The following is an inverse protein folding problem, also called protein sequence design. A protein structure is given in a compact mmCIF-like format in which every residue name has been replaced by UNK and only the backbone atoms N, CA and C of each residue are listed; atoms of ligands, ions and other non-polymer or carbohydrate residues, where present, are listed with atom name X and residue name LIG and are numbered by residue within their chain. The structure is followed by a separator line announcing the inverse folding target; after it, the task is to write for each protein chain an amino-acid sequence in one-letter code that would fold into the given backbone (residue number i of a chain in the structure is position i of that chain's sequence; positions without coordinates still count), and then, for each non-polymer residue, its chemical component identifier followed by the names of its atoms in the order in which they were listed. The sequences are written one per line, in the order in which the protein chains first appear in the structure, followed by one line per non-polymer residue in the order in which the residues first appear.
data_IF_531551734757
#
_entry.id   IF_531551734757
#
_cell.length_a   1.000
_cell.length_b   1.000
_cell.length_c   1.000
_cell.angle_alpha   90.00
_cell.angle_beta   90.00
_cell.angle_gamma   90.00
#
_symmetry.space_group_name_H-M   'P 1'
#
loop_
_entity.id
_entity.type
_entity.pdbx_description
1 polymer ?
#
# COMPACT_ATOMS: atom_id res chain seq x y z
N UNK A 1 42.70 -21.04 65.60
CA UNK A 1 43.79 -19.39 65.82
C UNK A 1 43.27 -19.24 63.74
N UNK A 2 41.97 -18.56 63.89
CA UNK A 2 42.06 -16.89 63.97
C UNK A 2 42.31 -16.60 62.51
N UNK A 3 41.86 -15.75 62.24
CA UNK A 3 40.56 -14.53 61.69
C UNK A 3 40.11 -14.14 60.17
N UNK A 4 39.13 -14.40 59.65
CA UNK A 4 38.28 -13.47 59.45
C UNK A 4 38.60 -12.06 59.05
N UNK A 5 38.76 -11.62 58.14
CA UNK A 5 38.08 -10.28 57.43
C UNK A 5 38.46 -9.68 56.09
N UNK A 6 37.40 -9.58 55.14
CA UNK A 6 35.98 -9.02 54.88
C UNK A 6 36.21 -8.26 52.94
N UNK A 7 34.90 -8.45 52.90
CA UNK A 7 34.07 -7.90 51.58
C UNK A 7 34.95 -7.46 50.43
N UNK A 8 34.59 -7.39 48.99
CA UNK A 8 34.19 -6.27 48.14
C UNK A 8 33.19 -6.62 47.50
N UNK A 9 32.16 -7.22 47.13
CA UNK A 9 31.36 -7.06 45.62
C UNK A 9 32.02 -6.06 44.70
N UNK A 10 31.89 -6.69 43.60
CA UNK A 10 31.74 -6.00 42.48
C UNK A 10 31.29 -7.00 41.22
N UNK A 11 30.04 -6.98 41.27
CA UNK A 11 29.34 -6.99 40.06
C UNK A 11 29.39 -5.76 39.24
N UNK A 12 30.01 -6.33 38.21
CA UNK A 12 29.93 -5.41 36.94
C UNK A 12 28.72 -5.25 35.86
N UNK A 13 28.03 -5.40 36.61
CA UNK A 13 26.59 -4.69 35.47
C UNK A 13 26.87 -3.86 34.59
N UNK A 14 27.74 -4.24 33.62
CA UNK A 14 27.82 -3.49 32.37
C UNK A 14 26.17 -3.76 31.38
N UNK A 15 25.52 -2.75 32.03
CA UNK A 15 23.73 -2.33 31.39
C UNK A 15 24.50 -1.18 29.91
N UNK A 16 24.40 -1.62 29.46
CA UNK A 16 24.37 -1.05 27.83
C UNK A 16 22.58 -1.46 27.63
N UNK A 17 22.01 -0.10 28.04
CA UNK A 17 20.63 0.04 28.39
C UNK A 17 20.68 0.64 26.79
N UNK A 18 21.03 0.27 25.47
CA UNK A 18 20.15 0.61 24.07
C UNK A 18 18.43 0.05 24.18
N UNK A 19 17.31 0.98 23.99
CA UNK A 19 16.24 0.39 24.01
C UNK A 19 16.17 -0.70 22.94
N UNK A 20 15.43 -1.92 23.24
CA UNK A 20 15.28 -2.60 22.14
C UNK A 20 15.04 -2.29 20.73
N UNK A 21 15.21 -3.42 19.80
CA UNK A 21 15.05 -2.53 18.43
C UNK A 21 13.97 -2.77 18.27
N UNK A 22 13.16 -1.83 17.63
CA UNK A 22 11.49 -1.64 17.22
C UNK A 22 11.31 -2.99 16.49
N UNK A 23 10.26 -3.88 17.05
CA UNK A 23 9.54 -5.26 16.38
C UNK A 23 8.97 -4.43 14.89
N UNK A 24 8.92 -5.01 13.69
CA UNK A 24 8.52 -5.07 12.34
C UNK A 24 6.92 -3.86 12.75
N UNK A 25 6.17 -4.91 13.54
CA UNK A 25 4.85 -4.43 13.40
C UNK A 25 4.69 -3.13 14.32
N UNK A 26 5.66 -3.04 14.99
CA UNK A 26 6.05 -1.29 15.47
C UNK A 26 6.49 -0.31 14.70
N UNK A 27 7.10 -0.86 13.71
CA UNK A 27 7.74 0.04 12.11
C UNK A 27 6.12 0.18 11.63
N UNK A 28 5.75 -0.60 11.25
CA UNK A 28 4.11 -0.62 10.24
C UNK A 28 2.96 -0.09 10.87
N UNK A 29 2.91 0.37 12.19
CA UNK A 29 1.94 0.74 12.90
C UNK A 29 2.76 2.29 13.15
N UNK A 30 3.77 2.50 13.23
CA UNK A 30 4.75 3.98 12.80
C UNK A 30 4.39 4.24 11.65
N UNK A 31 4.41 3.40 10.62
CA UNK A 31 4.67 4.14 8.89
C UNK A 31 3.26 4.31 8.66
N UNK A 32 1.99 3.89 9.20
CA UNK A 32 0.52 4.02 8.59
C UNK A 32 0.64 5.55 10.04
N UNK A 33 0.53 5.61 10.73
CA UNK A 33 0.92 6.94 11.32
C UNK A 33 1.05 7.87 10.88
N UNK A 34 2.55 7.76 10.23
CA UNK A 34 3.06 9.11 9.04
C UNK A 34 2.21 8.82 8.09
N UNK A 35 1.75 7.99 7.52
CA UNK A 35 0.93 8.45 6.31
C UNK A 35 -0.74 8.72 6.21
N UNK A 36 -1.10 8.87 7.34
CA UNK A 36 -2.38 9.18 7.94
C UNK A 36 -1.96 10.56 8.27
N UNK A 37 -1.15 11.05 8.90
CA UNK A 37 -0.83 12.60 9.07
C UNK A 37 -0.49 13.13 8.13
N UNK A 38 0.37 12.53 7.20
CA UNK A 38 0.73 13.55 5.49
C UNK A 38 -0.53 13.42 4.95
N UNK A 39 -1.25 12.36 4.48
CA UNK A 39 -2.26 12.51 3.97
C UNK A 39 -3.67 13.61 4.38
N UNK A 40 -3.55 13.82 5.84
CA UNK A 40 -4.34 14.80 5.94
C UNK A 40 -3.79 16.27 6.07
N UNK A 41 -2.64 16.65 6.19
CA UNK A 41 -2.05 17.58 5.27
C UNK A 41 -2.10 17.89 4.31
N UNK A 42 -2.00 16.85 3.42
CA UNK A 42 -1.91 17.05 1.85
C UNK A 42 -3.56 17.39 1.66
N UNK A 43 -4.72 17.10 2.03
CA UNK A 43 -5.67 17.34 1.85
C UNK A 43 -5.94 18.90 1.95
N UNK A 44 -5.57 19.33 4.10
CA UNK A 44 -5.66 20.82 4.19
C UNK A 44 -5.18 21.49 3.09
N UNK A 45 -4.16 21.63 3.02
CA UNK A 45 -3.28 22.45 2.20
C UNK A 45 -2.15 22.53 1.17
N UNK A 46 -2.61 21.19 0.78
CA UNK A 46 -1.78 20.67 -0.62
C UNK A 46 -0.55 20.31 -0.20
N UNK A 47 -0.06 19.38 -1.34
CA UNK A 47 1.53 18.78 -1.37
C UNK A 47 2.76 19.26 -1.25
N UNK A 48 2.26 20.33 -2.23
CA UNK A 48 3.19 21.60 -2.45
C UNK A 48 3.21 22.59 -1.39
N UNK A 49 2.20 22.77 -0.61
CA UNK A 49 2.81 23.87 0.99
C UNK A 49 2.88 23.02 2.10
N UNK A 50 2.69 21.65 1.97
CA UNK A 50 2.99 20.64 3.05
C UNK A 50 4.93 20.57 3.04
N UNK A 51 4.90 20.60 4.47
CA UNK A 51 7.17 20.20 4.90
C UNK A 51 6.84 19.09 5.63
N UNK A 52 7.91 18.23 5.75
CA UNK A 52 8.41 17.15 6.62
C UNK A 52 8.37 17.54 7.64
N UNK A 53 8.56 18.98 8.38
CA UNK A 53 8.79 19.48 9.42
C UNK A 53 7.01 19.45 10.04
N UNK A 54 6.17 19.98 9.41
CA UNK A 54 4.77 19.79 9.77
C UNK A 54 4.44 18.43 10.03
N UNK A 55 4.38 17.22 8.87
CA UNK A 55 4.18 16.03 9.35
C UNK A 55 4.45 15.79 10.51
N UNK A 56 6.26 15.61 10.97
CA UNK A 56 6.62 15.07 12.01
C UNK A 56 6.61 16.01 13.19
N UNK A 57 5.98 17.24 13.05
CA UNK A 57 5.17 18.00 14.21
C UNK A 57 3.74 17.51 15.00
N UNK A 58 2.87 17.17 13.81
CA UNK A 58 1.46 16.24 14.02
C UNK A 58 1.97 15.15 14.83
N UNK A 59 2.91 14.61 14.54
CA UNK A 59 3.25 12.69 15.38
C UNK A 59 3.77 13.41 17.18
N UNK A 60 4.49 14.43 16.83
CA UNK A 60 5.59 15.18 17.95
C UNK A 60 6.82 14.53 17.88
N UNK A 61 7.07 13.66 16.51
CA UNK A 61 8.32 13.29 16.65
C UNK A 61 9.52 14.33 15.89
N UNK A 62 10.45 14.42 16.10
CA UNK A 62 11.95 15.18 15.41
C UNK A 62 11.47 14.70 13.60
N UNK A 63 11.80 15.28 12.79
CA UNK A 63 12.10 15.32 11.40
C UNK A 63 13.23 14.05 10.99
N UNK A 64 14.48 14.18 12.19
CA UNK A 64 15.35 13.13 11.88
C UNK A 64 14.59 11.97 12.15
N UNK A 65 13.62 11.51 12.91
CA UNK A 65 12.96 10.53 13.24
C UNK A 65 12.29 10.04 12.22
N UNK A 66 11.47 11.17 11.48
CA UNK A 66 10.41 11.10 10.14
C UNK A 66 11.40 10.52 9.16
N UNK A 67 12.09 11.12 8.86
CA UNK A 67 13.75 10.57 7.43
C UNK A 67 13.67 8.85 7.92
N UNK A 68 13.81 8.94 9.10
CA UNK A 68 13.79 6.88 9.62
C UNK A 68 12.89 6.15 8.65
N UNK A 69 12.11 6.71 8.66
CA UNK A 69 10.44 5.95 8.14
C UNK A 69 10.40 6.10 6.67
N UNK A 70 10.44 7.35 5.88
CA UNK A 70 10.72 7.82 4.77
C UNK A 70 11.55 8.88 3.85
N UNK A 71 11.06 8.32 2.77
CA UNK A 71 12.17 8.94 1.61
C UNK A 71 12.34 10.53 1.10
N UNK A 72 10.93 10.68 0.76
CA UNK A 72 10.55 12.67 0.48
C UNK A 72 8.82 12.48 1.71
N UNK A 73 8.40 13.76 0.99
CA UNK A 73 6.81 13.86 1.96
C UNK A 73 6.31 13.18 1.25
N UNK A 74 6.20 13.05 -0.09
CA UNK A 74 5.37 12.17 -1.20
C UNK A 74 5.45 10.87 -0.69
N UNK A 75 6.50 10.27 -0.52
CA UNK A 75 6.57 8.84 0.56
C UNK A 75 5.79 8.50 1.50
N UNK A 76 5.46 9.50 2.50
CA UNK A 76 5.05 9.28 3.63
C UNK A 76 3.99 8.60 3.45
N UNK A 77 3.34 8.40 2.17
CA UNK A 77 1.68 7.67 2.01
C UNK A 77 1.96 6.35 1.35
N UNK A 78 3.46 5.82 0.89
CA UNK A 78 2.99 4.33 0.85
C UNK A 78 2.98 3.36 1.37
N UNK A 79 2.62 3.83 2.62
CA UNK A 79 2.09 2.25 3.86
C UNK A 79 0.98 2.36 2.94
N UNK A 80 0.07 3.02 3.03
CA UNK A 80 -1.39 3.25 2.38
C UNK A 80 -1.83 2.49 1.61
N UNK A 81 -1.18 2.90 0.66
CA UNK A 81 -1.10 2.12 -1.32
C UNK A 81 -0.51 1.04 -0.84
N UNK A 82 0.29 0.28 -0.57
CA UNK A 82 0.79 -1.01 -0.28
C UNK A 82 -0.35 -1.99 0.71
N UNK A 83 -1.24 -1.05 1.80
CA UNK A 83 -1.91 -1.42 2.60
C UNK A 83 -2.67 -2.15 1.43
N UNK A 84 -3.84 -0.89 1.13
CA UNK A 84 -4.83 -1.43 -0.12
C UNK A 84 -4.10 -3.07 -1.34
N UNK A 85 -3.10 -2.69 -1.57
CA UNK A 85 -2.76 -4.03 -3.01
C UNK A 85 -2.36 -5.01 -2.03
N UNK A 86 -2.26 -5.03 -0.51
CA UNK A 86 -1.77 -5.71 0.40
C UNK A 86 -3.22 -6.84 0.63
N UNK A 87 -4.38 -5.98 0.79
CA UNK A 87 -5.40 -6.58 0.89
C UNK A 87 -5.98 -7.43 -0.68
N UNK A 88 -5.67 -6.52 -1.79
CA UNK A 88 -5.80 -7.46 -3.14
C UNK A 88 -5.33 -9.02 -2.74
N UNK A 89 -3.61 -8.61 -2.85
CA UNK A 89 -2.87 -10.16 -2.52
C UNK A 89 -3.42 -11.24 -1.72
N UNK A 90 -4.09 -10.48 -0.79
CA UNK A 90 -4.51 -11.72 0.69
C UNK A 90 -5.78 -11.94 -0.41
N UNK A 91 -6.48 -11.08 -0.85
CA UNK A 91 -8.06 -11.80 -1.60
C UNK A 91 -7.87 -13.06 -2.73
N UNK A 92 -6.44 -12.61 -3.67
CA UNK A 92 -6.28 -13.71 -4.51
C UNK A 92 -5.38 -14.92 -3.84
N UNK A 93 -4.76 -14.79 -2.53
CA UNK A 93 -4.37 -16.31 -1.98
C UNK A 93 -5.59 -16.94 -1.68
N UNK A 94 -6.65 -15.92 -1.34
CA UNK A 94 -7.97 -16.89 -0.62
C UNK A 94 -8.96 -17.66 -1.92
N UNK A 95 -8.27 -17.08 -3.16
CA UNK A 95 -8.86 -17.72 -3.90
C UNK A 95 -9.05 -19.11 -4.57
N UNK A 96 -10.64 -19.77 -4.18
CA UNK A 96 -10.85 -21.08 -4.08
C UNK A 96 -10.47 -21.56 -6.03
N UNK A 97 -10.25 -22.58 -5.76
CA UNK A 97 -8.95 -23.63 -6.29
C UNK A 97 -10.27 -23.73 -8.02
N UNK A 98 -11.53 -24.36 -7.66
CA UNK A 98 -12.68 -24.42 -8.21
C UNK A 98 -13.82 -23.15 -9.30
N UNK A 99 -12.94 -22.06 -8.53
CA UNK A 99 -13.53 -20.74 -9.24
C UNK A 99 -13.39 -19.98 -9.66
N UNK A 100 -13.95 -19.17 -11.10
CA UNK A 100 -13.26 -18.12 -11.78
C UNK A 100 -12.44 -16.84 -11.04
N UNK A 101 -11.62 -16.59 -11.31
CA UNK A 101 -11.18 -15.67 -10.79
C UNK A 101 -12.28 -14.08 -11.07
N UNK A 102 -12.24 -14.02 -11.78
CA UNK A 102 -13.72 -12.96 -12.19
C UNK A 102 -14.69 -12.57 -11.16
N UNK A 103 -15.42 -14.26 -10.87
CA UNK A 103 -16.06 -14.39 -10.28
C UNK A 103 -15.88 -14.05 -8.58
N UNK A 104 -14.47 -14.66 -8.34
CA UNK A 104 -14.04 -14.50 -6.78
C UNK A 104 -13.78 -13.05 -6.39
N UNK A 105 -13.05 -11.98 -7.49
CA UNK A 105 -13.11 -10.81 -7.35
C UNK A 105 -14.59 -9.99 -7.25
N UNK A 106 -14.91 -10.48 -7.71
CA UNK A 106 -16.10 -9.51 -7.63
C UNK A 106 -17.26 -10.25 -6.91
N UNK A 107 -16.78 -10.68 -6.22
CA UNK A 107 -17.77 -11.34 -5.16
C UNK A 107 -18.33 -10.87 -3.54
N UNK A 108 -19.81 -10.57 -4.25
CA UNK A 108 -20.25 -9.64 -2.86
C UNK A 108 -19.33 -8.63 -2.46
N UNK A 109 -19.32 -7.31 -2.79
CA UNK A 109 -18.71 -6.27 -2.34
C UNK A 109 -17.16 -6.14 -1.46
N UNK A 110 -17.12 -6.99 -1.51
CA UNK A 110 -15.79 -7.93 -0.99
C UNK A 110 -14.76 -6.95 -0.78
N UNK A 111 -14.04 -7.05 -2.24
CA UNK A 111 -13.00 -6.46 -2.54
C UNK A 111 -12.87 -4.65 -2.25
N UNK A 112 -14.16 -4.13 -1.89
CA UNK A 112 -14.22 -2.51 -2.27
C UNK A 112 -14.93 -1.85 -0.71
N UNK A 113 -15.52 -3.07 -0.10
CA UNK A 113 -16.49 -2.42 1.43
C UNK A 113 -15.30 -1.52 1.86
N UNK A 114 -13.94 -2.31 1.62
CA UNK A 114 -12.85 -1.49 2.80
C UNK A 114 -12.17 -0.16 2.16
N UNK A 115 -12.69 -0.32 1.48
CA UNK A 115 -12.15 0.51 0.09
C UNK A 115 -12.67 2.49 0.72
N UNK A 116 -12.29 2.62 1.83
CA UNK A 116 -12.59 4.20 2.46
C UNK A 116 -12.14 5.10 1.35
N UNK A 117 -13.26 6.38 1.48
CA UNK A 117 -13.40 7.29 1.03
C UNK A 117 -12.20 8.29 1.03
N UNK A 118 -11.04 7.84 1.86
CA UNK A 118 -9.74 8.38 1.73
C UNK A 118 -8.75 7.79 1.47
N UNK A 119 -8.99 6.61 0.67
CA UNK A 119 -8.07 6.32 -0.31
C UNK A 119 -8.50 6.55 -1.80
N UNK A 120 -9.89 6.80 -2.22
CA UNK A 120 -10.23 7.59 -2.98
C UNK A 120 -10.09 9.13 -3.44
N UNK A 121 -9.78 9.59 -2.58
CA UNK A 121 -9.27 11.11 -2.43
C UNK A 121 -7.79 11.26 -2.56
N UNK A 122 -7.64 10.18 -2.16
CA UNK A 122 -5.68 10.23 -1.94
C UNK A 122 -5.57 9.66 -3.95
N UNK A 123 -6.16 8.83 -4.61
CA UNK A 123 -5.90 8.67 -5.78
C UNK A 123 -6.56 9.62 -6.75
N UNK A 124 -7.23 10.55 -6.24
CA UNK A 124 -7.84 11.68 -6.45
C UNK A 124 -6.52 12.60 -6.24
N UNK A 125 -6.02 12.88 -5.57
CA UNK A 125 -5.05 13.95 -5.42
C UNK A 125 -3.49 13.44 -6.35
N UNK A 126 -3.24 12.48 -6.56
CA UNK A 126 -2.34 12.34 -7.41
C UNK A 126 -2.39 12.51 -9.06
N UNK A 127 -3.44 12.52 -9.46
CA UNK A 127 -4.04 13.51 -10.91
C UNK A 127 -3.41 15.11 -11.20
N UNK A 128 -3.53 15.69 -9.87
CA UNK A 128 -2.65 16.76 -9.72
C UNK A 128 -1.50 16.82 -9.10
N UNK A 129 -0.71 15.93 -8.33
CA UNK A 129 0.02 15.87 -7.69
C UNK A 129 1.17 14.56 -8.52
N UNK A 130 2.12 15.13 -9.23
CA UNK A 130 2.92 14.35 -9.67
C UNK A 130 4.12 13.45 -9.17
N UNK A 131 4.57 14.37 -7.84
CA UNK A 131 5.35 13.96 -6.59
C UNK A 131 4.35 12.59 -6.29
N UNK A 132 3.33 12.72 -5.96
CA UNK A 132 2.29 11.55 -5.39
C UNK A 132 1.98 10.25 -6.54
N UNK A 133 1.71 10.94 -7.64
CA UNK A 133 1.65 9.73 -8.89
C UNK A 133 3.15 9.00 -9.02
N UNK A 134 4.46 9.75 -8.90
CA UNK A 134 5.29 8.75 -8.85
C UNK A 134 5.66 7.78 -7.99
N UNK A 135 5.06 7.93 -6.82
CA UNK A 135 5.29 6.90 -5.33
C UNK A 135 3.73 5.87 -5.66
N UNK A 136 2.67 5.90 -6.20
CA UNK A 136 1.64 5.10 -6.87
C UNK A 136 2.18 4.31 -7.58
N UNK A 137 2.86 4.81 -8.97
CA UNK A 137 3.13 4.05 -9.99
C UNK A 137 4.68 2.85 -9.90
N UNK A 138 5.13 3.41 -8.72
CA UNK A 138 6.31 2.77 -8.12
C UNK A 138 5.98 1.93 -7.11
N UNK A 139 4.63 2.00 -6.25
CA UNK A 139 4.16 0.53 -5.07
C UNK A 139 3.53 0.07 -6.15
N UNK A 140 2.65 0.25 -7.30
CA UNK A 140 2.48 -0.76 -8.01
C UNK A 140 2.88 -1.63 -8.82
N UNK A 141 4.47 -0.76 -9.17
CA UNK A 141 5.46 -1.89 -9.70
C UNK A 141 6.12 -2.76 -8.70
N UNK A 142 6.07 -2.27 -7.81
CA UNK A 142 6.88 -3.32 -6.66
C UNK A 142 5.89 -4.38 -6.01
N UNK A 143 4.54 -4.00 -6.51
CA UNK A 143 3.46 -5.32 -5.83
C UNK A 143 3.47 -6.33 -6.89
N UNK A 144 3.91 -5.80 -8.37
CA UNK A 144 4.11 -6.94 -9.50
C UNK A 144 4.80 -8.58 -8.95
N UNK A 145 5.67 -8.44 -8.15
CA UNK A 145 6.26 -9.83 -7.84
C UNK A 145 5.64 -10.10 -6.66
N UNK A 146 4.45 -9.85 -5.76
CA UNK A 146 3.35 -10.22 -5.02
C UNK A 146 2.36 -11.12 -5.63
N UNK A 147 1.68 -10.23 -6.82
CA UNK A 147 0.81 -10.63 -7.48
C UNK A 147 1.25 -12.36 -8.56
N UNK A 148 2.62 -12.20 -8.98
CA UNK A 148 3.58 -13.12 -9.98
C UNK A 148 3.51 -14.14 -9.03
N UNK A 149 3.84 -13.97 -7.81
CA UNK A 149 3.92 -15.59 -6.74
C UNK A 149 2.71 -16.12 -6.30
N UNK A 150 1.59 -15.58 -6.56
CA UNK A 150 0.06 -15.94 -5.79
C UNK A 150 -0.53 -16.86 -7.19
N UNK A 151 -0.01 -15.63 -8.55
CA UNK A 151 0.00 -16.68 -9.95
C UNK A 151 0.02 -17.94 -10.53
N UNK A 152 1.38 -17.88 -9.71
CA UNK A 152 2.74 -18.81 -9.82
C UNK A 152 2.48 -20.06 -9.15
N UNK A 153 2.13 -20.07 -7.46
CA UNK A 153 1.20 -20.82 -6.64
C UNK A 153 0.21 -21.80 -7.53
N UNK A 154 -1.02 -21.04 -7.82
CA UNK A 154 -2.13 -21.30 -8.56
C UNK A 154 -1.74 -22.23 -10.31
N UNK A 155 -0.83 -21.90 -10.56
CA UNK A 155 -0.62 -22.78 -12.29
C UNK A 155 0.40 -23.51 -11.80
N UNK A 156 1.18 -23.56 -10.70
CA UNK A 156 2.29 -24.54 -10.79
C UNK A 156 3.72 -23.80 -11.58
N UNK A 157 3.38 -22.93 -12.13
CA UNK A 157 4.65 -22.26 -13.29
C UNK A 157 5.54 -21.86 -11.80
N UNK A 158 6.62 -20.88 -12.74
CA UNK A 158 7.99 -20.07 -11.95
C UNK A 158 7.05 -18.70 -12.43
N UNK A 159 7.16 -17.86 -10.79
CA UNK A 159 6.89 -17.08 -10.30
C UNK A 159 8.10 -15.55 -11.65
N UNK A 160 9.10 -16.41 -11.91
CA UNK A 160 9.71 -15.62 -12.57
C UNK A 160 9.74 -15.59 -14.33
N UNK A 161 8.64 -16.95 -14.97
CA UNK A 161 8.33 -17.22 -16.08
C UNK A 161 7.45 -15.67 -16.84
N UNK A 162 8.25 -15.01 -17.78
CA UNK A 162 7.82 -14.14 -18.33
C UNK A 162 5.87 -14.17 -18.71
N UNK A 163 5.81 -15.14 -18.94
CA UNK A 163 4.14 -15.45 -18.77
C UNK A 163 3.60 -14.90 -17.44
N UNK A 164 4.34 -15.61 -16.44
CA UNK A 164 3.42 -14.79 -14.94
C UNK A 164 3.66 -13.73 -14.43
N UNK A 165 4.90 -13.62 -15.18
CA UNK A 165 5.03 -11.78 -14.92
C UNK A 165 3.94 -10.77 -15.66
N UNK A 166 3.68 -11.16 -17.24
CA UNK A 166 2.72 -10.55 -17.61
C UNK A 166 1.35 -10.57 -17.14
N UNK A 167 1.08 -11.66 -16.71
CA UNK A 167 0.16 -12.21 -16.52
C UNK A 167 -0.79 -11.21 -14.65
N UNK A 168 0.55 -10.69 -13.91
CA UNK A 168 0.90 -10.17 -12.38
C UNK A 168 0.43 -8.85 -13.05
N UNK A 169 1.07 -7.81 -13.90
CA UNK A 169 1.04 -6.90 -14.75
C UNK A 169 0.05 -6.43 -14.91
N UNK A 170 -0.72 -7.42 -15.92
CA UNK A 170 -1.89 -7.44 -16.48
C UNK A 170 -3.11 -7.02 -15.47
N UNK A 171 -2.85 -8.07 -14.10
CA UNK A 171 -4.38 -8.33 -13.23
C UNK A 171 -3.76 -6.49 -12.27
N UNK A 172 -2.87 -6.60 -12.42
CA UNK A 172 -2.24 -5.25 -11.48
C UNK A 172 -2.89 -4.40 -12.33
N UNK A 173 -2.32 -3.61 -13.49
CA UNK A 173 -2.91 -2.65 -14.46
C UNK A 173 -4.36 -2.51 -14.62
N UNK A 174 -5.17 -3.63 -14.77
CA UNK A 174 -6.30 -3.49 -14.80
C UNK A 174 -7.34 -3.28 -13.15
N UNK A 175 -6.49 -3.72 -11.95
CA UNK A 175 -7.04 -3.34 -10.95
C UNK A 175 -6.70 -1.25 -10.91
N UNK A 176 -5.84 -1.17 -10.66
CA UNK A 176 -4.82 -0.02 -10.70
C UNK A 176 -6.20 1.20 -11.50
N UNK A 177 -6.21 0.63 -12.84
CA UNK A 177 -6.80 1.59 -13.95
C UNK A 177 -8.82 1.65 -13.70
N UNK A 178 -8.94 0.23 -13.00
CA UNK A 178 -10.08 0.68 -12.45
C UNK A 178 -10.82 1.41 -11.46
N UNK A 179 -9.37 1.34 -10.62
CA UNK A 179 -9.20 2.29 -9.27
C UNK A 179 -9.04 3.87 -9.61
N UNK A 180 -8.42 4.08 -10.73
CA UNK A 180 -8.10 5.73 -11.19
C UNK A 180 -9.34 6.09 -11.79
N UNK A 181 -10.24 5.35 -12.76
CA UNK A 181 -11.08 5.41 -13.31
C UNK A 181 -12.61 5.79 -12.51
N UNK A 182 -12.75 4.87 -11.87
CA UNK A 182 -13.57 4.97 -10.39
C UNK A 182 -13.52 6.51 -10.10
N UNK A 183 -12.10 7.03 -9.16
CA UNK A 183 -11.69 7.86 -8.35
C UNK A 183 -11.40 9.19 -9.39
N UNK A 184 -11.31 9.21 -10.42
CA UNK A 184 -11.46 10.52 -11.63
C UNK A 184 -12.72 10.58 -12.23
N UNK A 185 -13.48 9.93 -12.15
CA UNK A 185 -15.01 10.17 -12.63
C UNK A 185 -15.60 11.10 -11.71
N UNK A 186 -15.81 10.76 -10.97
CA UNK A 186 -16.18 11.56 -9.35
C UNK A 186 -16.59 13.28 -9.81
N UNK A 187 -15.14 13.71 -9.96
CA UNK A 187 -14.85 15.31 -10.46
C UNK A 187 -15.73 15.59 -11.70
N UNK A 188 -16.15 15.11 -12.61
CA UNK A 188 -16.73 15.38 -14.14
C UNK A 188 -18.11 14.62 -13.96
N UNK A 189 -19.09 14.70 -13.71
CA UNK A 189 -20.47 14.33 -13.92
C UNK A 189 -21.03 14.74 -15.43
N UNK A 190 -20.55 14.26 -16.53
CA UNK A 190 -21.01 15.28 -17.86
C UNK A 190 -21.94 13.49 -18.38
N UNK A 191 -23.36 14.03 -18.43
CA UNK A 191 -23.99 13.33 -18.73
C UNK A 191 -23.65 12.62 -20.01
N UNK A 192 -23.85 11.29 -20.62
CA UNK A 192 -23.34 10.78 -21.74
C UNK A 192 -22.01 9.90 -21.54
N UNK A 193 -21.98 9.53 -20.22
CA UNK A 193 -20.73 8.84 -20.16
C UNK A 193 -20.81 7.14 -20.04
N UNK A 194 -20.85 6.38 -21.58
CA UNK A 194 -20.66 4.97 -22.09
C UNK A 194 -19.62 4.55 -21.12
N UNK A 195 -19.42 4.08 -19.77
CA UNK A 195 -18.60 3.27 -19.12
C UNK A 195 -18.54 3.47 -17.67
N UNK A 196 -18.52 2.08 -16.82
CA UNK A 196 -18.47 1.76 -15.46
C UNK A 196 -19.15 2.83 -14.57
N UNK A 197 -20.15 2.60 -14.01
CA UNK A 197 -20.43 4.00 -12.81
C UNK A 197 -20.26 3.64 -11.57
N UNK A 198 -19.89 2.39 -11.29
CA UNK A 198 -19.10 2.13 -9.84
C UNK A 198 -17.98 1.15 -10.07
N UNK A 199 -17.20 1.01 -8.95
CA UNK A 199 -15.28 0.52 -8.96
C UNK A 199 -15.92 -0.82 -8.98
N UNK A 200 -17.15 -1.38 -8.87
CA UNK A 200 -17.38 -2.62 -9.25
C UNK A 200 -17.26 -3.15 -10.69
N UNK A 201 -18.54 -2.22 -11.27
CA UNK A 201 -17.99 -2.30 -12.85
C UNK A 201 -17.13 -2.17 -13.57
N UNK A 202 -16.18 -0.67 -13.08
CA UNK A 202 -15.01 -0.79 -13.85
C UNK A 202 -13.97 -1.76 -13.75
N UNK A 203 -13.99 -2.25 -12.42
CA UNK A 203 -13.19 -3.87 -12.51
C UNK A 203 -13.56 -4.94 -13.23
N UNK A 204 -14.98 -5.01 -12.87
CA UNK A 204 -14.99 -5.86 -13.95
C UNK A 204 -14.60 -5.92 -15.22
N UNK A 205 -15.19 -4.89 -16.09
CA UNK A 205 -14.67 -4.40 -17.29
C UNK A 205 -12.96 -4.73 -17.40
N UNK A 206 -12.06 -3.85 -16.71
CA UNK A 206 -11.09 -3.83 -17.04
C UNK A 206 -10.27 -5.31 -16.39
N UNK A 207 -10.81 -6.23 -15.79
CA UNK A 207 -10.25 -7.60 -16.12
C UNK A 207 -10.81 -8.40 -17.14
N UNK A 208 -12.15 -7.97 -17.48
CA UNK A 208 -12.61 -8.82 -18.98
C UNK A 208 -11.50 -7.98 -19.98
N UNK A 209 -11.46 -6.94 -19.97
CA UNK A 209 -10.43 -6.80 -21.26
C UNK A 209 -8.66 -6.95 -20.86
N UNK A 210 -8.62 -7.13 -19.82
CA UNK A 210 -7.13 -8.25 -19.51
C UNK A 210 -7.33 -9.67 -19.77
N UNK A 211 -8.23 -9.96 -19.45
CA UNK A 211 -8.61 -11.54 -19.81
C UNK A 211 -8.67 -12.11 -21.24
N UNK A 212 -9.53 -11.10 -21.94
CA UNK A 212 -9.21 -10.99 -23.21
C UNK A 212 -7.65 -10.65 -24.41
N UNK A 213 -7.54 -9.82 -23.38
CA UNK A 213 -5.94 -9.33 -24.12
C UNK A 213 -6.30 -8.29 -25.46
N UNK A 214 -5.03 -8.51 -26.29
CA UNK A 214 -5.20 -7.36 -27.24
C UNK A 214 -5.99 -8.15 -28.80
N UNK A 215 -7.13 -8.95 -28.51
CA UNK A 215 -7.71 -9.26 -29.32
C UNK A 215 -8.74 -8.21 -29.10
N UNK A 216 -8.58 -7.17 -30.20
CA UNK A 216 -9.24 -6.13 -31.63
C UNK A 216 -9.70 -6.42 -32.77
#
# INVERSE_FOLDING_TARGET
MSAMTTDATKETADRGRGRPPMSQQRRDVVRLQIAAAALDLFRAQGVSATSVDQIAAELEISTRTLWRYTSSKEACIEPLLTHGISVVVQRLRDWPRDQPLLAHLLHEDDLYEDVSESTLELVRLMRTEPGLMSVWLRTHLDAEQAFASVLAERTGRSADALETKVQAGMLNVALRLAMEHHAWRADHPQRDSTGPDNLTEATELALRTAIAGLAV
#
